data_IF_442632070625
#
_entry.id   IF_442632070625
#
_cell.length_a   1.000
_cell.length_b   1.000
_cell.length_c   1.000
_cell.angle_alpha   90.00
_cell.angle_beta   90.00
_cell.angle_gamma   90.00
#
_symmetry.space_group_name_H-M   'P 1'
#
loop_
_entity.id
_entity.type
_entity.pdbx_description
1 polymer ?
#
# COMPACT_ATOMS: atom_id res chain seq x y z
N UNK A 1 5.06 25.35 -5.66
CA UNK A 1 6.36 25.26 -4.97
C UNK A 1 6.62 25.30 -3.21
N UNK A 2 5.57 23.96 -3.01
CA UNK A 2 5.41 24.02 -1.47
C UNK A 2 6.12 22.96 -0.60
N UNK A 3 6.68 22.06 -1.99
CA UNK A 3 7.49 20.37 -2.06
C UNK A 3 8.89 20.37 -1.13
N UNK A 4 9.08 21.37 -1.68
CA UNK A 4 10.41 21.67 -1.76
C UNK A 4 11.60 22.18 -0.47
N UNK A 5 10.46 23.08 1.12
CA UNK A 5 10.53 23.62 1.88
C UNK A 5 11.07 22.51 2.69
N UNK A 6 10.21 21.53 2.79
CA UNK A 6 9.42 20.82 4.21
C UNK A 6 10.58 19.60 4.19
N UNK A 7 11.17 19.29 2.98
CA UNK A 7 12.50 18.59 3.03
C UNK A 7 13.82 18.53 3.36
N UNK A 8 14.05 20.27 3.24
CA UNK A 8 15.14 20.47 3.83
C UNK A 8 15.12 21.07 5.34
N UNK A 9 14.00 21.28 5.65
CA UNK A 9 13.77 21.69 7.40
C UNK A 9 13.55 20.44 8.00
N UNK A 10 13.45 18.91 7.41
CA UNK A 10 13.43 17.42 8.39
C UNK A 10 14.81 17.30 8.25
N UNK A 11 15.12 17.55 7.17
CA UNK A 11 16.66 16.98 6.84
C UNK A 11 17.97 17.95 7.89
N UNK A 12 17.44 18.97 8.33
CA UNK A 12 18.50 19.66 9.34
C UNK A 12 17.97 19.41 10.88
N UNK A 13 16.52 18.86 10.92
CA UNK A 13 16.40 18.83 11.94
C UNK A 13 17.09 17.31 12.48
N UNK A 14 17.11 16.08 11.57
CA UNK A 14 17.46 15.33 11.86
C UNK A 14 18.95 15.02 12.10
N UNK A 15 19.80 15.79 10.91
CA UNK A 15 20.85 16.30 11.81
C UNK A 15 21.95 16.90 12.67
N UNK A 16 20.83 17.48 13.38
CA UNK A 16 20.57 18.34 14.47
C UNK A 16 20.88 17.77 15.50
N UNK A 17 19.81 16.10 15.41
CA UNK A 17 19.49 15.85 16.56
C UNK A 17 20.33 14.34 16.86
N UNK A 18 20.91 13.65 15.37
CA UNK A 18 21.91 13.26 15.55
C UNK A 18 23.22 13.46 16.52
N UNK A 19 23.88 14.72 15.91
CA UNK A 19 24.52 15.78 15.93
C UNK A 19 24.77 15.96 18.16
N UNK A 20 23.83 15.88 18.62
CA UNK A 20 23.42 16.07 19.96
C UNK A 20 23.23 14.90 20.72
N UNK A 21 22.86 13.22 20.03
CA UNK A 21 22.87 12.31 20.52
C UNK A 21 24.28 11.38 20.41
N UNK A 22 25.18 12.23 19.83
CA UNK A 22 26.48 11.29 19.44
C UNK A 22 27.57 11.94 20.88
N UNK A 23 27.09 12.76 21.63
CA UNK A 23 27.93 13.39 22.96
C UNK A 23 27.33 13.18 23.74
N UNK A 24 26.02 12.43 24.01
CA UNK A 24 25.44 12.03 25.31
C UNK A 24 25.63 10.62 25.43
N UNK A 25 26.53 10.00 25.01
CA UNK A 25 26.86 8.34 26.00
C UNK A 25 27.63 8.44 26.78
N UNK A 26 27.63 9.01 28.02
CA UNK A 26 28.18 8.42 29.03
C UNK A 26 27.73 7.40 29.93
N UNK A 27 28.44 6.07 29.64
CA UNK A 27 27.85 4.56 29.77
C UNK A 27 28.35 4.58 31.40
N UNK A 28 27.61 4.77 32.60
CA UNK A 28 27.67 4.36 34.16
C UNK A 28 28.02 2.80 34.04
N UNK A 29 29.07 2.37 34.29
CA UNK A 29 29.30 1.24 34.54
C UNK A 29 29.50 0.75 36.16
N UNK A 30 28.06 -0.10 36.72
CA UNK A 30 28.03 -0.12 38.07
C UNK A 30 28.31 -1.45 38.61
N UNK A 31 29.69 -1.41 39.29
CA UNK A 31 30.30 -2.21 39.61
C UNK A 31 29.85 -2.91 40.63
N UNK A 32 28.42 -4.33 40.77
CA UNK A 32 28.41 -5.26 41.60
C UNK A 32 29.63 -6.25 42.40
N UNK A 33 29.83 -5.40 43.90
CA UNK A 33 30.56 -5.64 44.41
C UNK A 33 29.52 -7.40 44.85
N UNK A 34 30.23 -8.54 45.05
CA UNK A 34 29.41 -9.57 45.41
C UNK A 34 30.04 -10.27 46.54
N UNK A 35 29.55 -10.30 47.84
CA UNK A 35 30.26 -10.72 49.11
C UNK A 35 30.98 -11.99 49.09
N UNK A 36 31.82 -12.06 49.59
CA UNK A 36 32.74 -13.35 49.94
C UNK A 36 33.09 -12.84 51.76
N UNK A 37 32.66 -13.42 52.20
CA UNK A 37 32.73 -13.77 54.02
C UNK A 37 34.01 -14.76 54.56
N UNK A 38 34.87 -13.93 54.75
CA UNK A 38 36.30 -15.05 55.36
C UNK A 38 36.65 -14.29 57.00
N UNK A 39 36.21 -15.45 57.47
CA UNK A 39 37.00 -14.77 58.55
C UNK A 39 38.55 -14.64 58.81
N UNK A 40 38.82 -13.50 59.54
CA UNK A 40 40.01 -12.69 60.19
C UNK A 40 40.21 -13.72 62.19
N UNK A 41 40.91 -14.78 62.29
CA UNK A 41 41.32 -15.06 63.38
C UNK A 41 42.69 -14.15 63.88
N UNK A 42 42.62 -13.88 64.95
CA UNK A 42 43.73 -12.46 65.43
C UNK A 42 44.93 -13.28 65.93
N UNK A 43 45.77 -13.68 65.54
CA UNK A 43 47.17 -13.68 66.32
C UNK A 43 48.40 -12.98 65.44
N UNK A 44 49.35 -12.64 65.48
CA UNK A 44 50.46 -12.23 65.94
C UNK A 44 51.40 -10.92 65.61
N UNK A 45 51.96 -9.91 65.93
CA UNK A 45 53.60 -9.81 66.55
C UNK A 45 53.77 -8.68 65.21
N UNK A 46 53.55 -7.78 65.33
CA UNK A 46 54.78 -6.61 65.69
C UNK A 46 55.82 -6.90 64.73
N UNK A 47 56.14 -5.53 63.95
CA UNK A 47 56.97 -4.68 63.92
C UNK A 47 57.34 -3.20 63.35
N UNK A 48 57.61 -2.22 63.72
CA UNK A 48 58.02 -1.06 63.51
C UNK A 48 59.44 -0.71 63.84
N UNK A 49 60.33 0.34 63.28
CA UNK A 49 59.92 2.00 62.79
C UNK A 49 61.27 1.55 61.72
N UNK A 50 61.22 2.65 60.80
CA UNK A 50 62.20 3.88 60.73
C UNK A 50 61.18 5.05 59.93
N UNK A 51 61.42 6.41 60.00
CA UNK A 51 60.86 7.47 59.60
C UNK A 51 62.15 7.63 58.56
N UNK A 52 61.44 8.59 57.48
CA UNK A 52 62.30 9.62 56.68
C UNK A 52 61.04 10.23 56.30
N UNK A 53 60.93 11.64 56.81
CA UNK A 53 59.81 12.50 56.29
C UNK A 53 59.17 12.75 54.93
N UNK A 54 58.41 13.09 53.92
CA UNK A 54 58.29 14.31 52.95
C UNK A 54 57.39 14.74 53.18
N UNK A 55 57.02 15.77 53.30
CA UNK A 55 56.00 17.11 53.74
C UNK A 55 54.76 16.50 52.82
N UNK A 56 53.27 16.41 53.94
CA UNK A 56 52.08 16.28 53.71
C UNK A 56 52.04 17.95 52.95
N UNK A 57 51.83 17.73 51.68
CA UNK A 57 51.38 19.25 51.42
C UNK A 57 49.77 19.41 51.86
N UNK A 58 49.04 20.05 52.75
CA UNK A 58 48.03 20.69 53.30
C UNK A 58 47.58 21.42 52.25
N UNK A 59 46.55 20.42 51.82
CA UNK A 59 45.87 20.69 50.13
C UNK A 59 44.52 21.41 50.99
N UNK A 60 44.96 23.11 51.00
CA UNK A 60 44.31 24.03 50.36
C UNK A 60 43.20 24.32 48.80
N UNK A 61 41.90 23.37 49.40
CA UNK A 61 41.57 23.87 48.08
C UNK A 61 41.52 24.90 47.65
N UNK A 62 41.52 25.19 46.84
CA UNK A 62 41.48 27.26 46.34
C UNK A 62 39.97 27.29 46.30
N UNK A 63 39.66 28.03 46.98
CA UNK A 63 38.24 28.85 47.01
C UNK A 63 37.93 28.77 44.98
N UNK A 64 38.48 29.26 44.62
CA UNK A 64 38.22 29.08 43.11
C UNK A 64 37.77 28.13 42.08
N UNK A 65 38.65 26.74 42.79
CA UNK A 65 38.13 25.62 42.07
C UNK A 65 36.99 25.05 42.82
N UNK A 66 36.79 25.04 43.84
CA UNK A 66 35.23 24.58 44.33
C UNK A 66 34.50 25.16 43.74
N UNK A 67 34.32 27.19 43.70
CA UNK A 67 33.22 27.29 43.02
C UNK A 67 33.17 27.25 41.56
N UNK A 68 34.13 27.10 40.48
CA UNK A 68 34.06 26.68 39.64
C UNK A 68 33.31 25.17 39.29
N UNK A 69 33.53 24.72 40.15
CA UNK A 69 32.83 23.05 40.10
C UNK A 69 31.35 23.31 40.34
N UNK A 70 30.96 23.96 41.30
CA UNK A 70 29.49 24.18 41.24
C UNK A 70 28.85 24.62 40.40
N UNK A 71 29.28 25.87 39.67
CA UNK A 71 29.29 26.12 38.41
C UNK A 71 28.77 24.72 37.17
N UNK A 72 29.40 24.16 37.46
CA UNK A 72 29.90 23.18 36.33
C UNK A 72 28.42 22.25 36.78
N UNK A 73 28.26 21.82 37.94
CA UNK A 73 27.17 20.80 38.02
C UNK A 73 25.84 21.51 38.12
N UNK A 74 25.78 22.76 38.34
CA UNK A 74 24.74 23.40 38.01
C UNK A 74 24.23 23.63 36.79
N UNK A 75 25.02 23.57 35.92
CA UNK A 75 24.95 23.39 34.31
C UNK A 75 24.54 22.43 33.74
N UNK A 76 25.30 21.06 34.37
CA UNK A 76 24.73 19.54 34.18
C UNK A 76 23.14 19.40 34.22
N UNK A 77 23.15 19.85 35.54
CA UNK A 77 21.32 19.78 36.03
C UNK A 77 20.76 20.48 35.26
N UNK A 78 21.03 21.59 35.15
CA UNK A 78 20.44 22.37 34.18
C UNK A 78 20.20 21.58 32.53
N UNK A 79 20.55 20.89 31.95
CA UNK A 79 21.17 20.65 30.61
C UNK A 79 20.09 19.20 30.56
N UNK A 80 20.38 18.31 32.35
CA UNK A 80 19.90 17.21 32.17
C UNK A 80 18.02 17.65 32.59
N UNK A 81 17.81 18.63 33.24
CA UNK A 81 16.33 18.85 33.43
C UNK A 81 15.57 19.10 32.00
N UNK A 82 16.39 20.30 30.98
CA UNK A 82 16.12 20.84 29.89
C UNK A 82 15.89 19.33 29.14
N UNK A 83 16.57 18.46 28.37
CA UNK A 83 16.34 16.94 28.38
C UNK A 83 15.48 16.05 28.56
N UNK A 84 15.13 16.14 29.85
CA UNK A 84 13.98 15.31 30.46
C UNK A 84 12.23 16.11 29.87
N UNK A 85 12.51 17.32 30.02
CA UNK A 85 11.38 18.34 29.66
C UNK A 85 11.23 17.80 27.83
N UNK A 86 11.86 18.37 27.24
CA UNK A 86 12.51 17.99 25.93
C UNK A 86 11.45 16.31 25.19
N UNK A 87 11.96 15.59 26.63
CA UNK A 87 12.02 14.35 25.69
C UNK A 87 10.69 14.23 26.36
N UNK A 88 9.40 14.66 27.37
CA UNK A 88 8.24 14.78 27.65
C UNK A 88 7.79 14.95 26.64
N UNK A 89 8.01 16.36 26.16
CA UNK A 89 7.09 17.28 25.30
C UNK A 89 7.37 16.52 23.78
N UNK A 90 8.37 15.73 23.61
CA UNK A 90 8.31 15.17 22.40
C UNK A 90 7.60 13.34 22.29
N UNK A 91 7.40 13.06 23.40
CA UNK A 91 6.27 11.43 23.32
C UNK A 91 4.76 12.30 23.06
N UNK A 92 4.76 13.67 24.35
CA UNK A 92 3.14 14.03 24.04
C UNK A 92 3.15 14.47 22.28
N UNK A 93 4.16 14.91 21.72
CA UNK A 93 3.71 15.49 20.25
C UNK A 93 3.34 13.96 20.07
N UNK A 94 3.88 12.70 19.74
CA UNK A 94 4.30 11.85 19.08
C UNK A 94 2.46 10.81 19.22
N UNK A 95 2.20 11.29 20.79
CA UNK A 95 0.52 10.98 20.96
C UNK A 95 -0.44 11.41 20.29
N UNK A 96 -0.03 13.14 20.32
CA UNK A 96 -1.36 13.50 19.49
C UNK A 96 -1.01 13.46 17.90
N UNK A 97 -0.15 13.17 17.55
CA UNK A 97 0.18 12.96 16.12
C UNK A 97 -0.40 11.33 16.18
N UNK A 98 -0.50 10.38 16.37
CA UNK A 98 -1.02 9.18 16.12
C UNK A 98 -2.29 8.95 16.27
N UNK A 99 -2.69 10.24 17.08
CA UNK A 99 -4.32 10.31 17.28
C UNK A 99 -4.91 11.19 16.23
N UNK A 100 -4.53 12.34 15.82
CA UNK A 100 -4.31 12.88 14.47
C UNK A 100 -4.62 11.97 13.69
N UNK A 101 -3.99 11.29 13.13
CA UNK A 101 -3.22 9.90 11.94
C UNK A 101 -4.80 9.39 11.66
N UNK A 102 -4.89 8.87 13.24
CA UNK A 102 -5.96 7.79 13.53
C UNK A 102 -7.59 8.68 13.16
N UNK A 103 -8.21 9.85 13.80
CA UNK A 103 -9.12 10.41 13.39
C UNK A 103 -9.10 10.80 11.89
N UNK A 104 -8.22 10.63 11.04
CA UNK A 104 -7.70 11.21 9.84
C UNK A 104 -8.66 10.12 8.63
N UNK A 105 -7.48 8.77 9.59
CA UNK A 105 -8.36 7.53 9.05
C UNK A 105 -9.70 7.10 8.88
N UNK A 106 -10.31 6.98 10.36
CA UNK A 106 -11.88 6.99 10.45
C UNK A 106 -12.73 8.07 9.96
N UNK A 107 -12.17 9.10 9.46
CA UNK A 107 -12.71 10.22 8.96
C UNK A 107 -12.85 9.89 7.29
N UNK A 108 -11.97 9.15 6.88
CA UNK A 108 -12.20 9.13 5.69
C UNK A 108 -12.93 7.73 5.50
N UNK A 109 -12.64 6.78 6.37
CA UNK A 109 -13.48 5.71 6.14
C UNK A 109 -14.87 5.80 6.57
N UNK A 110 -15.34 6.52 7.02
CA UNK A 110 -16.35 6.87 7.27
C UNK A 110 -17.34 7.63 6.06
N UNK A 111 -16.51 8.49 5.68
CA UNK A 111 -16.92 9.50 4.29
C UNK A 111 -17.14 7.81 3.12
N UNK A 112 -16.07 7.20 2.93
CA UNK A 112 -16.37 6.28 2.09
C UNK A 112 -17.23 5.15 2.34
N UNK A 113 -17.98 4.73 3.67
CA UNK A 113 -18.98 3.84 3.90
C UNK A 113 -20.47 4.58 3.51
N UNK A 114 -20.48 6.17 3.96
CA UNK A 114 -21.61 6.74 3.51
C UNK A 114 -21.58 6.80 2.07
N UNK A 115 -20.80 7.09 0.84
CA UNK A 115 -20.28 7.02 -0.54
C UNK A 115 -20.95 5.61 -0.64
N UNK A 116 -20.51 4.73 -0.32
CA UNK A 116 -20.84 3.20 -0.96
C UNK A 116 -22.32 2.85 -0.17
N UNK A 117 -22.81 3.59 0.85
CA UNK A 117 -23.98 3.18 1.47
C UNK A 117 -25.11 4.29 0.57
N UNK A 118 -24.91 5.04 -0.02
CA UNK A 118 -25.64 6.12 -1.30
C UNK A 118 -25.21 5.29 -2.74
N UNK A 119 -24.44 4.84 -2.73
CA UNK A 119 -24.77 4.42 -4.20
C UNK A 119 -25.31 2.73 -4.44
N UNK A 120 -24.99 2.14 -2.81
CA UNK A 120 -26.09 0.51 -2.83
C UNK A 120 -27.29 1.14 -2.85
N UNK A 121 -28.08 2.25 -2.36
CA UNK A 121 -29.57 2.89 -1.89
C UNK A 121 -30.10 3.47 -3.46
N UNK A 122 -29.36 4.10 -4.49
CA UNK A 122 -29.51 4.32 -5.66
C UNK A 122 -29.46 3.10 -6.53
N UNK A 123 -28.83 2.09 -6.56
CA UNK A 123 -28.79 1.08 -7.16
C UNK A 123 -30.03 0.33 -6.39
N UNK A 124 -30.41 -0.08 -5.88
CA UNK A 124 -31.56 -0.52 -5.37
C UNK A 124 -33.33 0.03 -5.95
N UNK A 125 -32.60 1.10 -5.88
CA UNK A 125 -34.19 2.11 -6.09
C UNK A 125 -34.01 2.55 -7.88
N UNK A 126 -32.72 1.86 -8.64
CA UNK A 126 -33.02 1.62 -10.04
C UNK A 126 -33.35 0.22 -10.86
N UNK A 127 -33.02 -0.57 -9.87
CA UNK A 127 -33.50 -1.73 -10.20
C UNK A 127 -34.57 -2.03 -9.62
N UNK A 128 -35.21 -1.42 -8.83
CA UNK A 128 -36.92 -1.51 -8.77
C UNK A 128 -37.73 -0.67 -9.67
N UNK A 129 -36.56 0.25 -10.54
CA UNK A 129 -37.95 1.39 -11.20
C UNK A 129 -37.79 -0.07 -12.45
N UNK A 130 -36.75 -0.74 -12.93
CA UNK A 130 -36.44 -1.78 -14.11
C UNK A 130 -37.49 -2.65 -13.86
N UNK A 131 -37.58 -3.06 -12.31
CA UNK A 131 -38.94 -4.61 -12.58
C UNK A 131 -40.21 -3.88 -12.63
N UNK A 132 -40.42 -2.72 -12.70
CA UNK A 132 -42.06 -1.92 -13.11
C UNK A 132 -41.99 -2.02 -14.50
N UNK A 133 -40.68 -1.86 -15.40
CA UNK A 133 -40.92 -1.42 -16.92
C UNK A 133 -39.59 -1.89 -17.74
N UNK A 134 -39.62 -3.47 -16.85
CA UNK A 134 -38.59 -3.95 -17.89
C UNK A 134 -39.09 -5.93 -17.60
N UNK A 135 -39.83 -6.31 -18.36
CA UNK A 135 -39.71 -7.66 -18.83
C UNK A 135 -39.49 -7.58 -20.35
N UNK A 136 -38.02 -7.90 -20.45
CA UNK A 136 -37.84 -7.95 -22.22
C UNK A 136 -38.39 -8.97 -22.58
N UNK A 137 -39.11 -8.79 -23.85
CA UNK A 137 -40.09 -10.03 -24.59
C UNK A 137 -39.11 -10.85 -24.88
N UNK A 138 -39.85 -11.90 -24.38
CA UNK A 138 -38.45 -13.36 -24.12
C UNK A 138 -38.03 -13.12 -25.65
N UNK A 139 -37.26 -13.68 -26.44
CA UNK A 139 -36.82 -13.63 -27.39
C UNK A 139 -37.38 -15.04 -27.98
N UNK A 140 -37.70 -14.76 -29.48
CA UNK A 140 -38.72 -16.01 -29.98
C UNK A 140 -38.15 -17.23 -30.24
N UNK A 141 -38.68 -18.15 -29.53
CA UNK A 141 -38.25 -19.84 -29.47
C UNK A 141 -36.85 -19.89 -30.46
N UNK A 142 -35.99 -19.94 -29.95
CA UNK A 142 -34.91 -20.38 -30.91
C UNK A 142 -34.19 -19.20 -31.54
N UNK A 143 -34.53 -17.65 -30.72
CA UNK A 143 -33.35 -16.98 -31.42
C UNK A 143 -32.62 -16.85 -29.89
N UNK A 144 -31.19 -16.05 -30.42
CA UNK A 144 -29.95 -15.09 -28.96
C UNK A 144 -30.37 -14.14 -28.56
N UNK A 145 -30.54 -14.01 -27.34
CA UNK A 145 -30.20 -12.46 -27.19
C UNK A 145 -28.64 -11.78 -27.45
N UNK A 146 -28.48 -10.94 -28.64
CA UNK A 146 -27.11 -10.52 -29.25
C UNK A 146 -26.59 -9.57 -28.21
N UNK A 147 -27.51 -8.97 -27.13
CA UNK A 147 -27.27 -8.17 -26.07
C UNK A 147 -26.22 -8.62 -25.45
N UNK A 148 -26.92 -9.73 -25.12
CA UNK A 148 -26.14 -10.98 -23.93
C UNK A 148 -24.77 -11.63 -24.20
N UNK A 149 -24.82 -12.01 -25.74
CA UNK A 149 -23.93 -12.72 -26.40
C UNK A 149 -22.86 -12.47 -26.55
N UNK A 150 -22.13 -13.06 -25.43
CA UNK A 150 -20.47 -12.56 -25.84
C UNK A 150 -19.66 -13.21 -27.02
N UNK A 151 -19.53 -12.46 -27.57
CA UNK A 151 -18.62 -12.78 -28.84
C UNK A 151 -16.82 -13.33 -28.47
N UNK A 152 -16.65 -12.83 -27.15
CA UNK A 152 -15.35 -12.51 -26.77
C UNK A 152 -14.81 -13.70 -26.58
N UNK A 153 -15.44 -14.79 -26.56
CA UNK A 153 -15.46 -16.08 -26.03
C UNK A 153 -15.19 -17.28 -28.06
N UNK A 154 -15.37 -16.87 -28.60
CA UNK A 154 -15.37 -17.12 -30.13
C UNK A 154 -14.21 -16.98 -30.58
N UNK A 155 -13.90 -17.89 -31.75
CA UNK A 155 -12.54 -17.65 -32.57
C UNK A 155 -12.86 -16.43 -33.91
N UNK A 156 -11.35 -15.56 -33.26
CA UNK A 156 -11.56 -14.42 -33.78
C UNK A 156 -10.82 -14.36 -34.97
N UNK A 157 -11.13 -14.27 -36.15
CA UNK A 157 -10.17 -14.22 -37.39
C UNK A 157 -9.68 -12.89 -37.61
N UNK A 158 -7.95 -12.58 -37.41
CA UNK A 158 -7.36 -11.87 -37.57
C UNK A 158 -5.96 -12.09 -39.28
N UNK A 159 -6.14 -12.86 -39.44
CA UNK A 159 -5.09 -13.58 -40.50
C UNK A 159 -5.69 -13.02 -42.31
N UNK A 160 -4.57 -12.40 -42.86
CA UNK A 160 -5.05 -11.69 -43.89
C UNK A 160 -5.93 -12.52 -44.57
N UNK A 161 -6.75 -11.65 -45.61
CA UNK A 161 -8.01 -12.31 -46.35
C UNK A 161 -7.89 -13.20 -47.52
N UNK A 162 -6.59 -13.38 -47.84
CA UNK A 162 -6.06 -14.26 -48.99
C UNK A 162 -5.62 -15.59 -48.77
N UNK A 163 -5.48 -15.59 -47.09
CA UNK A 163 -5.09 -17.00 -47.03
C UNK A 163 -6.36 -17.96 -46.81
N UNK A 164 -6.85 -18.36 -47.99
CA UNK A 164 -7.75 -19.02 -47.63
C UNK A 164 -8.07 -20.82 -46.78
N UNK A 165 -6.71 -20.91 -46.49
CA UNK A 165 -6.55 -22.11 -45.69
C UNK A 165 -7.03 -22.09 -43.84
N UNK A 166 -6.03 -20.90 -43.26
CA UNK A 166 -6.68 -19.88 -42.20
C UNK A 166 -7.85 -19.47 -42.08
N UNK A 167 -8.71 -19.00 -42.87
CA UNK A 167 -9.61 -18.75 -43.16
C UNK A 167 -11.01 -19.87 -42.91
N UNK A 168 -10.63 -21.04 -43.87
CA UNK A 168 -11.72 -22.21 -43.45
C UNK A 168 -11.45 -22.62 -42.26
N UNK A 169 -10.35 -23.15 -41.22
CA UNK A 169 -9.91 -23.52 -40.31
C UNK A 169 -10.84 -22.18 -39.25
N UNK A 170 -10.83 -20.83 -39.16
CA UNK A 170 -11.45 -20.35 -38.62
C UNK A 170 -12.91 -20.63 -38.99
N UNK A 171 -13.75 -20.83 -40.24
CA UNK A 171 -14.73 -21.11 -40.52
C UNK A 171 -15.33 -22.43 -39.26
N UNK A 172 -14.56 -23.25 -39.27
CA UNK A 172 -14.57 -24.57 -39.05
C UNK A 172 -15.05 -24.45 -37.42
N UNK A 173 -14.13 -23.77 -36.95
CA UNK A 173 -14.18 -22.92 -35.97
C UNK A 173 -15.36 -22.48 -35.23
N UNK A 174 -15.98 -21.24 -36.04
CA UNK A 174 -17.04 -21.10 -35.79
C UNK A 174 -18.27 -21.86 -35.86
N UNK A 175 -18.34 -22.72 -36.56
CA UNK A 175 -19.50 -23.93 -37.04
C UNK A 175 -19.51 -24.52 -35.30
N UNK A 176 -18.15 -24.68 -34.99
CA UNK A 176 -18.64 -25.71 -33.58
C UNK A 176 -18.66 -24.64 -32.78
N UNK A 177 -18.61 -23.20 -32.72
CA UNK A 177 -19.08 -22.29 -31.99
C UNK A 177 -20.32 -22.36 -31.32
N UNK A 178 -21.12 -22.45 -32.92
CA UNK A 178 -22.84 -21.82 -32.76
C UNK A 178 -23.17 -23.57 -32.05
N UNK A 179 -22.46 -24.43 -32.51
CA UNK A 179 -23.15 -25.94 -32.22
C UNK A 179 -23.06 -25.92 -30.64
N UNK A 180 -21.33 -25.84 -29.62
CA UNK A 180 -22.06 -25.42 -28.80
C UNK A 180 -22.51 -24.39 -28.07
N UNK A 181 -22.75 -23.75 -28.60
CA UNK A 181 -23.62 -22.53 -27.83
C UNK A 181 -25.10 -22.31 -28.17
N UNK A 182 -25.59 -23.44 -29.02
CA UNK A 182 -26.81 -23.74 -29.06
C UNK A 182 -27.97 -22.21 -30.27
N UNK A 183 -27.14 -21.64 -31.21
CA UNK A 183 -27.05 -20.89 -31.73
C UNK A 183 -27.62 -21.29 -33.16
N UNK A 184 -29.61 -21.44 -33.19
CA UNK A 184 -29.79 -22.51 -34.36
C UNK A 184 -30.13 -21.44 -35.16
N UNK A 185 -30.53 -20.01 -35.33
CA UNK A 185 -31.55 -19.40 -36.20
C UNK A 185 -29.90 -18.69 -36.74
N UNK A 186 -30.58 -18.65 -38.37
CA UNK A 186 -29.53 -18.58 -39.56
C UNK A 186 -29.23 -16.85 -39.34
N UNK A 187 -30.37 -16.02 -39.31
CA UNK A 187 -30.10 -14.50 -38.74
C UNK A 187 -28.96 -14.03 -37.58
N UNK A 188 -29.27 -14.77 -36.72
CA UNK A 188 -28.48 -14.97 -35.15
C UNK A 188 -26.76 -15.01 -35.83
N UNK A 189 -27.06 -16.25 -36.20
CA UNK A 189 -25.05 -17.11 -36.95
C UNK A 189 -24.99 -16.11 -37.52
N UNK A 190 -25.47 -15.08 -39.05
CA UNK A 190 -25.00 -14.33 -39.53
C UNK A 190 -24.60 -12.93 -39.09
N UNK A 191 -25.30 -12.55 -37.79
CA UNK A 191 -24.66 -11.19 -37.01
C UNK A 191 -23.23 -11.51 -36.02
N UNK A 192 -23.71 -12.72 -35.40
CA UNK A 192 -22.32 -13.35 -34.62
C UNK A 192 -21.22 -13.31 -35.41
N UNK A 193 -21.16 -14.04 -36.86
CA UNK A 193 -20.11 -14.43 -37.48
C UNK A 193 -19.29 -13.02 -37.84
N UNK A 194 -20.47 -11.90 -38.11
CA UNK A 194 -19.47 -10.64 -38.58
C UNK A 194 -18.36 -9.85 -37.49
N UNK A 195 -19.50 -10.21 -36.09
CA UNK A 195 -18.76 -9.79 -35.09
C UNK A 195 -17.19 -10.78 -34.57
N UNK A 196 -16.88 -11.75 -35.04
CA UNK A 196 -16.21 -12.53 -35.03
C UNK A 196 -14.94 -12.39 -36.24
N UNK A 197 -15.42 -10.88 -36.62
CA UNK A 197 -13.96 -11.04 -38.14
C UNK A 197 -13.76 -9.48 -37.22
N UNK A 198 -12.13 -9.43 -37.16
CA UNK A 198 -11.44 -8.49 -36.73
C UNK A 198 -10.50 -7.78 -37.95
N UNK A 199 -10.27 -8.51 -39.45
CA UNK A 199 -9.50 -8.46 -40.02
C UNK A 199 -10.43 -7.36 -40.72
N UNK A 200 -10.11 -6.32 -41.08
CA UNK A 200 -10.56 -5.20 -41.58
C UNK A 200 -11.21 -4.91 -43.12
N UNK A 201 -10.78 -5.48 -44.35
CA UNK A 201 -11.18 -5.61 -45.49
C UNK A 201 -12.40 -6.25 -45.52
N UNK A 202 -11.98 -7.68 -44.84
CA UNK A 202 -13.43 -8.82 -44.83
C UNK A 202 -14.21 -8.00 -43.78
N UNK A 203 -14.13 -7.60 -42.92
CA UNK A 203 -15.14 -7.01 -42.05
C UNK A 203 -15.85 -5.77 -42.58
N UNK A 204 -15.15 -5.30 -43.98
CA UNK A 204 -16.05 -4.17 -44.49
C UNK A 204 -16.76 -5.13 -46.03
N UNK A 205 -16.24 -5.86 -46.56
CA UNK A 205 -17.05 -6.80 -47.66
C UNK A 205 -17.80 -7.17 -46.61
N UNK A 206 -17.86 -8.08 -45.38
CA UNK A 206 -19.08 -8.05 -44.96
C UNK A 206 -20.35 -7.29 -44.28
N UNK A 207 -20.12 -6.28 -44.03
CA UNK A 207 -20.82 -5.18 -43.45
C UNK A 207 -21.40 -4.56 -44.72
N UNK A 208 -21.31 -4.54 -45.77
CA UNK A 208 -21.64 -4.29 -46.76
C UNK A 208 -22.84 -5.26 -47.51
N UNK A 209 -22.47 -6.19 -47.35
CA UNK A 209 -23.20 -7.71 -47.52
C UNK A 209 -24.24 -8.49 -46.77
N UNK A 210 -23.94 -8.23 -45.66
CA UNK A 210 -24.80 -8.77 -44.90
C UNK A 210 -25.85 -8.81 -44.54
N UNK A 211 -26.70 -7.50 -45.01
CA UNK A 211 -27.77 -7.12 -45.30
C UNK A 211 -28.52 -7.93 -45.97
N UNK A 212 -28.16 -8.29 -47.01
CA UNK A 212 -28.64 -9.03 -48.36
C UNK A 212 -29.33 -10.51 -47.85
N UNK A 213 -28.55 -11.10 -46.53
CA UNK A 213 -28.28 -12.46 -46.28
C UNK A 213 -29.24 -12.99 -44.90
N UNK A 214 -29.78 -11.71 -44.41
CA UNK A 214 -30.45 -11.74 -43.04
C UNK A 214 -31.45 -12.63 -43.36
N UNK A 215 -32.05 -12.53 -44.20
CA UNK A 215 -33.18 -13.27 -44.85
C UNK A 215 -32.95 -14.79 -45.31
N UNK A 216 -31.93 -14.44 -45.77
CA UNK A 216 -31.48 -16.22 -46.06
C UNK A 216 -31.25 -17.42 -45.42
N UNK A 217 -31.42 -18.32 -45.99
CA UNK A 217 -31.58 -19.79 -44.64
C UNK A 217 -29.43 -20.00 -44.56
N UNK A 218 -28.92 -20.52 -43.68
CA UNK A 218 -27.52 -20.94 -43.74
C UNK A 218 -26.90 -20.89 -44.34
N UNK A 219 -27.73 -22.43 -45.38
CA UNK A 219 -26.51 -22.72 -46.18
C UNK A 219 -26.44 -22.36 -47.21
N UNK A 220 -27.44 -21.52 -48.02
CA UNK A 220 -27.59 -20.14 -48.86
C UNK A 220 -26.33 -19.18 -48.58
N UNK A 221 -25.80 -18.36 -47.25
CA UNK A 221 -24.91 -18.07 -46.89
C UNK A 221 -23.37 -18.81 -47.25
N UNK A 222 -23.61 -19.48 -47.14
CA UNK A 222 -22.26 -20.43 -47.06
C UNK A 222 -21.97 -20.87 -48.60
N UNK A 223 -22.65 -20.83 -49.03
CA UNK A 223 -22.13 -20.72 -50.81
C UNK A 223 -21.79 -19.34 -52.06
#
# INVERSE_FOLDING_TARGET
MIYHSQGRKRQKEAKQTKFISTHCSVTFAVHHDSGKYVRYDPSTSNRRPRTTGRRHPRLTADSTDMSTAKEWFKAVLKIQHLSIVQAQEDRRQALEDLRADRQVFLAAHQASATRIAHLEDLLLAMNLKNEVTGRPAQPTPGRVDLQKFRTSDGPTYRGPFQETELFLRWIHGVQIFFETKDVSNAADKIKILGNLIAETNLQSFYANKAAGFLTRLWDEFKT
#
